data_IF_898325435835
#
_entry.id   IF_898325435835
#
_cell.length_a   1.000
_cell.length_b   1.000
_cell.length_c   1.000
_cell.angle_alpha   90.00
_cell.angle_beta   90.00
_cell.angle_gamma   90.00
#
_symmetry.space_group_name_H-M   'P 1'
#
loop_
_entity.id
_entity.type
_entity.pdbx_description
1 polymer ?
#
# COMPACT_ATOMS: atom_id res chain seq x y z
N UNK A 1 30.10 13.74 32.90
CA UNK A 1 30.66 13.77 31.14
C UNK A 1 29.97 12.46 30.88
N UNK A 2 29.07 12.31 29.75
CA UNK A 2 28.65 10.65 29.49
C UNK A 2 27.09 11.69 28.67
N UNK A 3 27.20 12.37 27.22
CA UNK A 3 25.68 12.32 27.00
C UNK A 3 25.71 11.49 25.41
N UNK A 4 24.66 10.91 25.35
CA UNK A 4 24.50 9.96 23.91
C UNK A 4 22.89 10.24 23.93
N UNK A 5 23.04 11.21 22.77
CA UNK A 5 21.79 11.22 22.39
C UNK A 5 20.40 10.16 21.89
N UNK A 6 19.99 10.05 21.79
CA UNK A 6 18.54 9.57 20.85
C UNK A 6 18.41 8.69 20.14
N UNK A 7 17.21 7.78 21.06
CA UNK A 7 16.10 7.56 19.46
C UNK A 7 14.85 8.21 19.72
N UNK A 8 14.62 8.93 18.68
CA UNK A 8 13.04 9.51 18.73
C UNK A 8 12.35 8.50 17.99
N UNK A 9 11.63 8.11 18.94
CA UNK A 9 10.75 7.29 18.58
C UNK A 9 9.75 7.52 17.38
N UNK A 10 9.91 6.92 16.27
CA UNK A 10 9.62 6.93 14.95
C UNK A 10 8.03 5.57 14.84
N UNK A 11 7.08 5.78 15.94
CA UNK A 11 6.34 4.57 15.05
C UNK A 11 5.54 5.04 14.09
N UNK A 12 5.23 4.44 13.92
CA UNK A 12 4.44 3.83 12.11
C UNK A 12 5.35 3.75 10.87
N UNK A 13 5.50 2.53 10.31
CA UNK A 13 5.54 1.82 8.99
C UNK A 13 5.27 0.31 8.97
N UNK A 14 5.58 -0.39 10.34
CA UNK A 14 5.75 -1.71 10.04
C UNK A 14 4.68 -2.33 10.91
N UNK A 15 3.29 -2.31 10.80
CA UNK A 15 1.97 -2.94 11.18
C UNK A 15 1.19 -3.99 10.31
N UNK A 16 2.04 -3.77 8.89
CA UNK A 16 1.43 -4.93 7.73
C UNK A 16 2.93 -5.54 7.41
N UNK A 17 2.93 -7.03 7.80
CA UNK A 17 4.40 -7.67 7.79
C UNK A 17 4.66 -7.83 5.80
N UNK A 18 5.69 -7.90 5.58
CA UNK A 18 6.21 -8.33 4.29
C UNK A 18 5.72 -9.51 4.06
N UNK A 19 4.55 -10.12 3.94
CA UNK A 19 4.05 -11.09 3.67
C UNK A 19 3.29 -10.62 2.57
N UNK A 20 2.54 -9.63 2.19
CA UNK A 20 2.33 -9.22 1.34
C UNK A 20 2.57 -9.37 0.01
N UNK A 21 1.82 -10.50 -0.74
CA UNK A 21 2.01 -10.91 -2.09
C UNK A 21 0.79 -10.65 -3.03
N UNK A 22 1.04 -10.66 -4.03
CA UNK A 22 -0.73 -11.13 -5.31
C UNK A 22 -1.29 -12.29 -4.85
N UNK A 23 -0.74 -12.98 -4.59
CA UNK A 23 -1.52 -14.69 -4.10
C UNK A 23 -2.11 -14.25 -2.84
N UNK A 24 -1.39 -13.66 -1.96
CA UNK A 24 -2.14 -13.09 0.03
C UNK A 24 -3.38 -12.02 -0.88
N UNK A 25 -3.47 -11.56 -1.75
CA UNK A 25 -4.10 -9.98 -2.11
C UNK A 25 -5.73 -10.86 -2.99
N UNK A 26 -5.28 -12.10 -3.89
CA UNK A 26 -6.34 -12.52 -4.65
C UNK A 26 -6.96 -13.85 -3.65
N UNK A 27 -6.29 -14.23 -2.52
CA UNK A 27 -6.90 -14.65 -1.27
C UNK A 27 -7.95 -13.93 -0.96
N UNK A 28 -7.45 -12.76 -0.19
CA UNK A 28 -8.41 -11.82 0.40
C UNK A 28 -9.31 -11.71 -0.64
N UNK A 29 -9.17 -11.24 -1.32
CA UNK A 29 -10.09 -10.72 -2.34
C UNK A 29 -11.46 -11.82 -2.79
N UNK A 30 -11.25 -12.90 -2.58
CA UNK A 30 -12.04 -14.40 -2.91
C UNK A 30 -12.68 -14.89 -1.64
N UNK A 31 -12.09 -14.19 -0.68
CA UNK A 31 -12.67 -14.60 0.44
C UNK A 31 -13.71 -13.38 1.23
N UNK A 32 -13.68 -12.59 0.32
CA UNK A 32 -14.64 -10.97 0.77
C UNK A 32 -13.85 -10.13 1.76
N UNK A 33 -12.58 -10.82 2.23
CA UNK A 33 -12.02 -9.45 3.98
C UNK A 33 -11.83 -8.03 3.48
N UNK A 34 -12.21 -7.88 1.94
CA UNK A 34 -12.03 -6.19 2.11
C UNK A 34 -13.30 -5.32 2.14
N UNK A 35 -13.38 -4.60 3.11
CA UNK A 35 -14.38 -3.65 3.72
C UNK A 35 -14.95 -2.27 2.67
N UNK A 36 -13.79 -2.29 1.59
CA UNK A 36 -13.91 -1.58 0.39
C UNK A 36 -12.96 -1.44 -0.75
N UNK A 37 -13.51 -1.07 -1.94
CA UNK A 37 -12.20 -1.40 -3.50
C UNK A 37 -11.02 -0.37 -2.77
N UNK A 38 -10.86 0.55 -1.76
CA UNK A 38 -10.11 1.38 -1.51
C UNK A 38 -8.68 0.18 -0.25
N UNK A 39 -9.51 -0.70 0.19
CA UNK A 39 -8.28 -1.36 1.11
C UNK A 39 -8.06 -2.42 0.18
N UNK A 40 -8.59 -3.24 -0.74
CA UNK A 40 -7.91 -3.70 -2.13
C UNK A 40 -6.83 -3.09 -2.84
N UNK A 41 -7.03 -2.27 -3.30
CA UNK A 41 -5.83 -1.23 -3.99
C UNK A 41 -5.03 -1.00 -3.13
N UNK A 42 -5.05 -0.52 -1.56
CA UNK A 42 -3.94 -0.27 -1.06
C UNK A 42 -3.06 -1.10 -1.02
N UNK A 43 -3.52 -2.24 -1.11
CA UNK A 43 -2.39 -4.13 -0.92
C UNK A 43 -1.97 -4.17 -1.99
N UNK A 44 -2.51 -4.04 -3.30
CA UNK A 44 -1.76 -4.09 -4.65
C UNK A 44 -0.71 -2.99 -4.54
N UNK A 45 -1.16 -1.58 -4.23
CA UNK A 45 0.24 -0.67 -4.12
C UNK A 45 1.06 -1.01 -3.48
N UNK A 46 0.82 -1.85 -2.05
CA UNK A 46 2.05 -2.48 -0.70
C UNK A 46 2.56 -3.44 -1.63
N UNK A 47 2.21 -4.32 -2.41
CA UNK A 47 3.07 -5.18 -2.95
C UNK A 47 4.21 -4.79 -4.00
N UNK A 48 3.50 -3.68 -4.98
CA UNK A 48 4.35 -3.07 -6.10
C UNK A 48 5.46 -2.41 -5.41
N UNK A 49 5.21 -1.49 -4.32
CA UNK A 49 6.42 -0.32 -3.46
C UNK A 49 6.94 -1.23 -2.98
N UNK A 50 6.59 -2.26 -2.43
CA UNK A 50 7.74 -3.18 -1.65
C UNK A 50 8.71 -3.38 -2.53
N UNK A 51 8.37 -4.05 -4.27
CA UNK A 51 8.96 -4.52 -4.91
C UNK A 51 9.78 -3.55 -5.46
N UNK A 52 9.37 -2.20 -5.23
CA UNK A 52 10.35 -1.47 -5.89
C UNK A 52 11.11 -0.12 -5.15
N UNK A 53 11.04 -0.68 -3.64
CA UNK A 53 11.76 -0.44 -1.91
C UNK A 53 12.72 -1.42 -2.09
N UNK A 54 12.62 -2.78 -2.29
CA UNK A 54 13.45 -3.88 -2.01
C UNK A 54 14.44 -3.76 -3.16
N UNK A 55 13.99 -3.79 -4.45
CA UNK A 55 15.02 -3.93 -5.41
C UNK A 55 15.18 -2.63 -6.28
N UNK A 56 16.97 -2.42 -6.68
CA UNK A 56 17.19 -1.35 -7.14
C UNK A 56 16.76 -1.12 -8.32
N UNK A 57 16.48 0.14 -8.76
CA UNK A 57 16.38 0.43 -9.81
C UNK A 57 16.93 0.44 -11.22
N UNK A 58 17.88 -0.53 -11.57
CA UNK A 58 18.92 -0.98 -12.13
C UNK A 58 17.85 -2.63 -12.47
N UNK A 59 17.33 -2.99 -11.37
CA UNK A 59 16.77 -4.19 -11.49
C UNK A 59 15.39 -4.44 -12.32
N UNK A 60 15.40 -5.18 -13.10
CA UNK A 60 14.32 -5.60 -13.99
C UNK A 60 12.75 -5.71 -13.35
N UNK A 61 13.08 -6.42 -11.71
CA UNK A 61 11.74 -6.75 -11.13
C UNK A 61 11.46 -5.02 -10.49
N UNK A 62 12.22 -3.85 -10.44
CA UNK A 62 11.90 -2.69 -9.95
C UNK A 62 11.47 -2.00 -11.45
N UNK A 63 11.57 -2.25 -12.44
CA UNK A 63 11.28 -1.29 -13.80
C UNK A 63 9.59 -2.55 -13.94
N UNK A 64 9.43 -3.66 -13.66
CA UNK A 64 7.92 -4.67 -13.87
C UNK A 64 7.05 -3.66 -12.47
N UNK A 65 7.58 -3.96 -11.32
CA UNK A 65 6.97 -3.37 -10.53
C UNK A 65 6.43 -2.33 -10.71
N UNK A 66 7.15 -1.07 -11.40
CA UNK A 66 6.84 0.50 -12.03
C UNK A 66 5.45 0.22 -12.88
N UNK A 67 5.85 -0.51 -13.92
CA UNK A 67 4.93 -0.96 -15.31
C UNK A 67 3.19 -1.00 -14.71
N UNK A 68 3.33 -2.56 -14.13
CA UNK A 68 2.20 -3.42 -13.36
C UNK A 68 1.31 -2.53 -12.40
N UNK A 69 2.42 -1.75 -11.47
CA UNK A 69 1.76 -0.26 -10.86
C UNK A 69 0.84 0.48 -11.37
N UNK A 70 1.82 1.14 -12.22
CA UNK A 70 0.73 1.95 -13.68
C UNK A 70 0.11 1.32 -13.99
N UNK A 71 -0.33 0.29 -14.32
CA UNK A 71 -1.46 -0.22 -15.42
C UNK A 71 -2.47 -0.94 -14.34
N UNK A 72 -2.07 -1.21 -13.22
CA UNK A 72 -3.28 -1.16 -12.23
C UNK A 72 -4.20 0.00 -12.01
N UNK A 73 -2.91 1.47 -11.79
CA UNK A 73 -3.97 2.63 -11.27
C UNK A 73 -4.74 3.13 -13.01
N UNK A 74 -4.41 2.37 -14.26
CA UNK A 74 -5.62 3.19 -14.95
C UNK A 74 -6.70 2.15 -15.02
N UNK A 75 -6.70 0.65 -14.40
CA UNK A 75 -7.54 -0.04 -14.71
C UNK A 75 -8.92 -0.02 -13.55
N UNK A 76 -7.65 0.74 -12.05
CA UNK A 76 -8.42 1.07 -10.98
C UNK A 76 -9.37 2.69 -11.05
N UNK A 77 -8.64 2.98 -11.86
CA UNK A 77 -9.68 4.95 -11.74
C UNK A 77 -10.84 4.74 -12.35
N UNK A 78 -11.28 3.87 -13.29
CA UNK A 78 -12.84 4.19 -13.60
C UNK A 78 -13.56 3.39 -12.49
N UNK A 79 -13.27 2.50 -11.39
CA UNK A 79 -13.72 1.99 -10.23
C UNK A 79 -13.51 3.08 -9.08
N UNK A 80 -12.47 3.72 -9.01
CA UNK A 80 -12.23 4.67 -7.56
C UNK A 80 -13.24 6.17 -7.78
N UNK A 81 -13.85 6.73 -9.30
CA UNK A 81 -14.29 7.46 -9.84
C UNK A 81 -16.11 7.38 -9.58
N UNK A 82 -16.39 5.71 -9.69
CA UNK A 82 -17.84 5.84 -9.12
C UNK A 82 -17.99 5.07 -7.49
N UNK A 83 -16.72 5.33 -6.79
CA UNK A 83 -17.13 5.16 -5.03
C UNK A 83 -18.16 6.31 -4.72
N UNK A 84 -18.86 6.23 -3.83
CA UNK A 84 -19.47 7.74 -3.11
C UNK A 84 -18.25 8.60 -2.24
N UNK A 85 -18.27 9.38 -2.70
CA UNK A 85 -17.28 10.35 -2.04
C UNK A 85 -17.84 10.74 -0.65
N UNK A 86 -17.59 9.97 0.17
CA UNK A 86 -18.06 9.91 1.57
C UNK A 86 -17.62 9.72 2.60
N UNK A 87 -16.37 10.11 2.36
CA UNK A 87 -15.72 10.53 4.32
C UNK A 87 -14.55 11.76 4.04
N UNK A 88 -15.06 13.20 4.28
CA UNK A 88 -13.93 13.53 5.05
C UNK A 88 -14.55 13.41 6.64
N UNK A 89 -13.80 12.43 6.88
CA UNK A 89 -13.53 12.33 8.35
C UNK A 89 -12.27 13.80 8.60
N UNK A 90 -13.32 14.85 9.60
CA UNK A 90 -12.91 15.97 9.90
C UNK A 90 -12.20 15.36 11.32
N UNK A 91 -10.91 15.52 11.13
CA UNK A 91 -10.44 14.65 12.54
C UNK A 91 -10.45 15.84 13.95
N UNK A 92 -11.13 16.54 13.87
CA UNK A 92 -11.72 18.28 14.79
C UNK A 92 -12.80 17.86 15.28
N UNK A 93 -13.67 16.80 15.96
CA UNK A 93 -14.58 17.03 17.35
C UNK A 93 -15.17 15.33 17.41
N UNK A 94 -13.87 15.12 18.20
CA UNK A 94 -13.91 13.99 19.39
C UNK A 94 -12.52 14.38 20.58
#
# INVERSE_FOLDING_TARGET
MGGVGTRKNKSTFTDKPILLDLGLVKLNLSKNMYSSPLDFASDVRLVFENAMLYNPKTDEVHGMAHQLLSYFEMLFRPIQAKLPTNQRVNWFLL
#
